data_IF_531103792857
#
_entry.id   IF_531103792857
#
_cell.length_a   1.000
_cell.length_b   1.000
_cell.length_c   1.000
_cell.angle_alpha   90.00
_cell.angle_beta   90.00
_cell.angle_gamma   90.00
#
_symmetry.space_group_name_H-M   'P 1'
#
loop_
_entity.id
_entity.type
_entity.pdbx_description
1 polymer ?
#
# COMPACT_ATOMS: atom_id res chain seq x y z
N UNK A 1 -8.71 -17.88 5.18
CA UNK A 1 -8.66 -17.19 4.59
C UNK A 1 -7.82 -17.79 3.16
N UNK A 2 -7.89 -18.18 2.01
CA UNK A 2 -7.18 -18.88 1.08
C UNK A 2 -5.50 -17.51 0.40
N UNK A 3 -6.06 -16.46 1.08
CA UNK A 3 -5.02 -15.23 0.65
C UNK A 3 -4.37 -14.73 1.33
N UNK A 4 -4.21 -15.42 2.63
CA UNK A 4 -3.49 -14.95 4.08
C UNK A 4 -2.37 -14.74 3.78
N UNK A 5 -1.13 -13.96 3.36
CA UNK A 5 0.02 -14.34 3.57
C UNK A 5 0.30 -15.28 4.59
N UNK A 6 1.06 -16.53 4.49
CA UNK A 6 2.14 -17.05 5.21
C UNK A 6 3.02 -16.01 6.43
N UNK A 7 2.45 -15.71 7.63
CA UNK A 7 3.19 -15.37 8.76
C UNK A 7 4.54 -15.99 8.73
N UNK A 8 5.98 -16.12 8.92
CA UNK A 8 6.22 -16.79 9.88
C UNK A 8 6.42 -15.76 11.34
N UNK A 9 6.24 -16.48 12.34
CA UNK A 9 6.18 -15.75 13.92
C UNK A 9 7.50 -16.40 14.18
N UNK A 10 9.07 -15.22 14.43
CA UNK A 10 9.78 -15.55 15.17
C UNK A 10 9.56 -15.14 16.18
N UNK A 11 9.52 -16.38 17.47
CA UNK A 11 9.40 -16.77 18.93
C UNK A 11 10.87 -16.35 19.68
N UNK A 12 11.09 -15.26 20.08
CA UNK A 12 12.26 -14.98 20.72
C UNK A 12 12.11 -15.44 22.38
N UNK A 13 11.72 -16.66 21.96
CA UNK A 13 12.08 -17.63 24.08
C UNK A 13 13.08 -17.50 24.33
N UNK A 14 13.07 -16.99 25.76
CA UNK A 14 14.32 -16.84 26.55
C UNK A 14 14.90 -18.76 26.52
N UNK A 15 16.60 -18.59 26.16
CA UNK A 15 16.91 -19.74 26.38
C UNK A 15 16.18 -20.97 27.41
N UNK A 16 15.26 -21.72 27.01
CA UNK A 16 14.82 -23.29 28.33
C UNK A 16 16.28 -24.10 27.99
N UNK A 17 16.73 -24.36 29.00
CA UNK A 17 17.43 -25.24 29.25
C UNK A 17 16.52 -26.43 30.18
N UNK A 18 16.21 -27.12 29.39
CA UNK A 18 15.57 -28.38 29.59
C UNK A 18 16.75 -29.73 29.88
N UNK A 19 16.37 -29.85 31.10
CA UNK A 19 16.96 -31.24 31.79
C UNK A 19 15.93 -32.61 31.85
N UNK A 20 15.69 -33.47 30.80
CA UNK A 20 14.92 -34.77 30.70
C UNK A 20 13.77 -34.99 30.60
N UNK A 21 13.32 -33.30 30.53
CA UNK A 21 11.81 -33.21 30.33
C UNK A 21 10.84 -32.50 29.30
N UNK A 22 9.41 -32.99 28.47
CA UNK A 22 9.47 -32.53 27.74
C UNK A 22 7.75 -31.29 28.13
N UNK A 23 8.11 -30.15 27.42
CA UNK A 23 7.64 -29.09 27.92
C UNK A 23 6.64 -29.26 26.42
N UNK A 24 5.65 -28.95 26.98
CA UNK A 24 4.48 -27.93 25.62
C UNK A 24 4.20 -26.78 25.46
N UNK A 25 4.75 -26.02 24.82
CA UNK A 25 4.80 -24.40 24.35
C UNK A 25 3.69 -24.13 24.18
N UNK A 26 2.20 -22.93 24.43
CA UNK A 26 1.11 -23.17 23.71
C UNK A 26 1.19 -21.51 23.57
N UNK A 27 1.02 -21.25 22.54
CA UNK A 27 0.83 -19.83 22.24
C UNK A 27 -0.57 -19.53 21.86
N UNK A 28 -1.36 -18.76 22.56
CA UNK A 28 -2.58 -18.52 22.56
C UNK A 28 -2.65 -16.86 22.30
N UNK A 29 -2.82 -16.86 20.78
CA UNK A 29 -3.12 -15.07 20.50
C UNK A 29 -4.29 -15.27 19.40
N UNK A 30 -5.21 -14.05 19.40
CA UNK A 30 -6.23 -13.92 18.63
C UNK A 30 -6.18 -13.06 17.55
N UNK A 31 -4.97 -12.35 17.41
CA UNK A 31 -4.72 -11.21 16.90
C UNK A 31 -3.29 -11.44 16.61
N UNK A 32 -2.58 -10.82 15.30
CA UNK A 32 -1.74 -10.86 15.07
C UNK A 32 -1.34 -9.07 15.11
N UNK A 33 -0.84 -8.65 16.41
CA UNK A 33 -0.96 -7.13 17.36
C UNK A 33 0.30 -6.49 16.42
N UNK A 34 1.57 -7.10 16.09
CA UNK A 34 2.67 -6.41 15.50
C UNK A 34 3.74 -7.42 14.25
N UNK A 35 3.55 -6.77 13.14
CA UNK A 35 4.58 -7.32 11.91
C UNK A 35 5.35 -6.76 12.09
N UNK A 36 6.93 -7.68 11.67
CA UNK A 36 8.05 -7.01 11.43
C UNK A 36 8.27 -7.54 9.81
N UNK A 37 8.87 -6.64 9.46
CA UNK A 37 8.99 -6.44 7.76
C UNK A 37 10.03 -5.85 7.67
N UNK A 38 11.28 -6.03 7.73
CA UNK A 38 12.34 -4.90 7.08
C UNK A 38 12.03 -4.23 5.52
N UNK A 39 11.68 -4.97 4.92
CA UNK A 39 10.80 -4.10 3.45
C UNK A 39 9.92 -3.05 3.81
N UNK A 40 8.91 -3.02 4.69
CA UNK A 40 7.95 -2.51 4.86
C UNK A 40 8.56 -1.12 5.02
N UNK A 41 9.97 -1.07 5.92
CA UNK A 41 10.40 0.18 6.47
C UNK A 41 10.92 1.08 5.18
N UNK A 42 11.42 0.71 3.92
CA UNK A 42 11.52 1.35 2.92
C UNK A 42 10.65 2.26 2.64
N UNK A 43 9.10 2.14 2.80
CA UNK A 43 8.14 3.18 3.09
C UNK A 43 7.98 3.74 3.96
N UNK A 44 8.71 4.42 4.06
CA UNK A 44 8.89 5.66 5.86
C UNK A 44 7.43 6.41 5.97
N UNK A 45 6.97 6.60 5.01
CA UNK A 45 5.80 8.07 4.92
C UNK A 45 4.89 6.74 4.49
N UNK A 46 3.78 7.51 5.94
CA UNK A 46 2.45 7.01 6.14
C UNK A 46 1.56 7.88 6.11
N UNK A 47 0.36 7.85 5.06
CA UNK A 47 -0.96 8.70 5.53
C UNK A 47 -2.14 8.03 5.10
N UNK A 48 -3.02 9.09 5.38
CA UNK A 48 -4.26 8.53 5.03
C UNK A 48 -4.91 10.32 3.92
N UNK A 49 -5.75 9.70 2.94
CA UNK A 49 -6.43 10.79 2.84
C UNK A 49 -8.09 10.43 2.77
N UNK A 50 -8.32 11.55 3.25
CA UNK A 50 -10.20 11.69 3.50
C UNK A 50 -10.95 12.41 2.58
N UNK A 51 -12.05 12.32 1.73
CA UNK A 51 -13.07 12.54 0.89
C UNK A 51 -14.44 11.98 0.91
N UNK A 52 -15.70 12.57 0.55
CA UNK A 52 -16.73 12.79 0.20
C UNK A 52 -16.77 11.84 -1.09
N UNK A 53 -17.86 11.06 -1.38
CA UNK A 53 -18.18 10.67 -2.47
C UNK A 53 -19.40 10.50 -2.12
N UNK A 54 -20.87 10.86 -3.57
CA UNK A 54 -21.98 10.05 -3.80
C UNK A 54 -21.99 8.83 -4.00
N UNK A 55 -22.64 7.76 -3.45
CA UNK A 55 -22.84 6.62 -3.65
C UNK A 55 -23.63 6.16 -4.48
N UNK A 56 -23.33 5.35 -5.38
CA UNK A 56 -24.03 5.50 -6.87
C UNK A 56 -25.22 4.32 -6.45
N UNK A 57 -25.34 3.77 -5.00
CA UNK A 57 -26.48 2.43 -4.96
C UNK A 57 -27.49 3.36 -4.25
N UNK A 58 -27.01 4.49 -3.30
CA UNK A 58 -28.34 4.99 -2.04
C UNK A 58 -28.25 6.46 -2.81
N UNK A 59 -27.63 7.19 -3.58
CA UNK A 59 -27.43 8.49 -3.53
C UNK A 59 -27.18 9.41 -2.57
N UNK A 60 -26.34 8.92 -1.38
CA UNK A 60 -26.15 9.81 -0.17
C UNK A 60 -24.43 9.76 -0.73
N UNK A 61 -24.46 11.17 0.53
CA UNK A 61 -22.80 11.54 0.15
C UNK A 61 -22.36 10.74 1.70
N UNK A 62 -21.28 10.19 1.48
CA UNK A 62 -20.76 9.31 2.20
C UNK A 62 -18.59 9.87 2.69
N UNK A 63 -18.12 9.79 3.24
CA UNK A 63 -17.06 10.04 3.32
C UNK A 63 -16.25 8.45 3.87
N UNK A 64 -14.92 8.49 2.81
CA UNK A 64 -14.40 7.45 2.68
C UNK A 64 -12.65 7.73 2.74
N UNK A 65 -12.12 6.90 3.60
CA UNK A 65 -10.36 7.77 3.96
C UNK A 65 -9.87 6.37 3.11
N UNK A 66 -8.71 6.52 2.68
CA UNK A 66 -7.47 5.63 1.44
C UNK A 66 -6.55 6.05 2.18
N UNK A 67 -6.12 4.91 2.94
CA UNK A 67 -4.37 4.99 3.59
C UNK A 67 -3.51 4.80 2.18
N UNK A 68 -2.47 5.56 2.80
CA UNK A 68 -0.98 5.46 2.02
C UNK A 68 0.04 5.16 2.50
N UNK A 69 1.16 4.39 1.69
CA UNK A 69 2.21 4.34 2.37
C UNK A 69 3.33 4.88 1.27
N UNK A 70 4.45 5.40 1.31
CA UNK A 70 5.05 5.69 0.09
C UNK A 70 6.43 5.76 0.59
N UNK A 71 7.26 5.56 -0.56
CA UNK A 71 8.62 5.47 -0.57
C UNK A 71 9.16 7.09 -1.14
N UNK A 72 10.19 7.43 -0.86
CA UNK A 72 10.86 8.79 -0.96
C UNK A 72 12.12 8.81 -0.76
N UNK A 73 12.68 8.86 -2.68
CA UNK A 73 14.34 8.74 -2.72
C UNK A 73 14.81 9.87 -1.94
N UNK A 74 16.30 9.63 -1.39
CA UNK A 74 16.82 10.39 -0.80
C UNK A 74 17.62 10.93 -1.15
N UNK A 75 18.05 12.28 -0.68
CA UNK A 75 19.39 12.81 -1.22
C UNK A 75 18.87 13.56 -3.09
N UNK A 76 17.77 14.17 -3.08
CA UNK A 76 17.76 14.84 -4.16
C UNK A 76 18.31 15.97 -4.31
N UNK A 77 18.83 16.22 -5.88
CA UNK A 77 19.41 17.42 -5.97
C UNK A 77 17.81 18.48 -6.12
N UNK A 78 18.96 20.10 -5.74
CA UNK A 78 17.94 20.98 -5.55
C UNK A 78 17.30 21.12 -7.05
N UNK A 79 15.97 21.22 -7.08
CA UNK A 79 15.29 21.53 -8.67
C UNK A 79 15.61 20.05 -9.22
N UNK A 80 15.28 19.08 -9.06
CA UNK A 80 15.38 17.56 -9.14
C UNK A 80 13.95 17.59 -9.50
N UNK A 81 13.58 16.78 -10.09
CA UNK A 81 12.06 16.09 -10.78
C UNK A 81 12.27 14.85 -10.80
N UNK A 82 11.52 14.09 -10.14
CA UNK A 82 11.57 12.63 -9.83
C UNK A 82 10.14 11.88 -10.28
N UNK A 83 10.68 11.17 -11.38
CA UNK A 83 9.29 9.86 -11.79
C UNK A 83 8.34 9.78 -10.48
N UNK A 84 6.93 9.07 -10.19
CA UNK A 84 6.20 8.73 -9.56
C UNK A 84 5.34 7.56 -9.83
N UNK A 85 5.74 6.30 -9.10
CA UNK A 85 5.13 5.07 -9.55
C UNK A 85 4.06 4.71 -8.50
N UNK A 86 2.46 4.85 -8.63
CA UNK A 86 1.67 4.90 -7.93
C UNK A 86 0.96 2.99 -8.05
N UNK A 87 0.74 2.49 -7.13
CA UNK A 87 0.93 1.24 -6.74
C UNK A 87 -0.54 0.70 -6.33
N UNK A 88 -1.55 -0.11 -7.19
CA UNK A 88 -2.95 -0.31 -6.52
C UNK A 88 -3.08 -1.86 -5.89
N UNK A 89 -3.56 -2.28 -4.72
CA UNK A 89 -3.45 -3.30 -4.41
C UNK A 89 -4.49 -3.93 -5.34
N UNK A 90 -4.59 -5.64 -5.23
CA UNK A 90 -5.21 -6.36 -5.53
C UNK A 90 -6.70 -7.00 -4.22
N UNK A 91 -7.62 -7.70 -5.01
CA UNK A 91 -8.58 -8.22 -3.89
C UNK A 91 -8.22 -9.14 -2.45
N UNK A 92 -8.33 -8.32 -1.67
CA UNK A 92 -7.78 -8.76 -0.33
C UNK A 92 -6.99 -8.44 0.22
N UNK A 93 -6.56 -7.31 -0.24
CA UNK A 93 -5.23 -6.57 0.64
C UNK A 93 -6.02 -5.21 0.56
N UNK A 94 -7.15 -4.91 0.34
CA UNK A 94 -7.87 -3.81 1.09
C UNK A 94 -7.85 -3.34 2.76
N UNK A 95 -8.33 -2.20 3.44
CA UNK A 95 -8.13 -2.72 4.38
C UNK A 95 -7.49 -0.99 4.94
N UNK A 96 -6.88 -1.22 6.49
CA UNK A 96 -6.71 0.08 7.04
C UNK A 96 -5.40 0.30 7.30
N UNK A 97 -4.52 -0.71 6.76
CA UNK A 97 -3.33 -0.86 7.29
C UNK A 97 -2.09 -0.90 6.06
N UNK A 98 -1.40 0.23 5.50
CA UNK A 98 -0.72 0.30 3.88
C UNK A 98 -0.19 -0.91 4.04
N UNK A 99 0.66 -1.53 4.77
CA UNK A 99 2.02 -2.74 4.83
C UNK A 99 1.34 -3.65 3.97
N UNK A 100 -0.11 -4.27 3.84
CA UNK A 100 -0.95 -5.16 3.22
C UNK A 100 -0.41 -4.57 1.85
N UNK A 101 -0.72 -3.74 1.67
CA UNK A 101 -1.03 -3.46 0.40
C UNK A 101 0.91 -3.18 -0.21
N UNK A 102 1.66 -3.35 0.68
CA UNK A 102 2.92 -3.31 0.11
C UNK A 102 3.75 -4.43 -0.15
N UNK A 103 3.10 -5.28 1.18
CA UNK A 103 3.62 -6.71 1.26
C UNK A 103 3.17 -7.76 0.28
N UNK A 104 1.73 -7.33 -0.43
CA UNK A 104 1.25 -7.88 -1.19
C UNK A 104 2.58 -7.81 -3.21
N UNK A 105 2.04 -8.47 -3.93
CA UNK A 105 2.66 -8.37 -4.95
C UNK A 105 4.31 -8.09 -5.13
N UNK A 106 4.93 -8.24 -4.42
CA UNK A 106 6.23 -7.66 -4.02
C UNK A 106 6.09 -6.06 -4.34
N UNK A 107 5.50 -5.16 -3.92
CA UNK A 107 5.54 -3.70 -3.90
C UNK A 107 6.18 -3.05 -3.72
N UNK A 108 7.24 -3.79 -2.25
CA UNK A 108 8.47 -3.37 -1.83
C UNK A 108 9.30 -3.60 -2.44
N UNK A 109 9.63 -4.24 -3.57
CA UNK A 109 10.83 -4.44 -4.54
C UNK A 109 10.83 -2.95 -5.29
N UNK A 110 9.70 -2.33 -5.23
CA UNK A 110 9.82 -0.96 -6.47
C UNK A 110 10.81 0.21 -5.69
N UNK A 111 10.61 0.03 -4.40
CA UNK A 111 11.69 0.96 -3.28
C UNK A 111 13.29 0.43 -3.48
N UNK A 112 13.36 -1.05 -3.19
CA UNK A 112 15.00 -1.60 -3.53
C UNK A 112 15.90 -1.01 -4.47
N UNK A 113 17.02 -0.44 -4.28
CA UNK A 113 17.70 -0.62 -5.03
C UNK A 113 18.21 -0.94 -6.99
N UNK A 114 17.52 -2.42 -6.66
CA UNK A 114 17.59 -2.93 -8.30
C UNK A 114 16.68 -2.46 -8.91
N UNK A 115 15.28 -1.90 -8.30
CA UNK A 115 14.73 -1.32 -9.18
C UNK A 115 14.75 0.10 -9.34
N UNK A 116 14.89 1.25 -8.41
CA UNK A 116 15.33 2.40 -8.41
C UNK A 116 16.45 2.37 -9.15
N UNK A 117 17.54 1.67 -9.32
CA UNK A 117 18.30 2.04 -10.41
C UNK A 117 17.76 2.40 -12.04
N UNK A 118 16.96 1.88 -12.36
CA UNK A 118 16.26 2.06 -13.41
C UNK A 118 15.59 3.26 -13.65
N UNK A 119 15.48 4.13 -12.89
CA UNK A 119 14.81 5.73 -12.81
C UNK A 119 16.17 6.18 -12.55
N UNK A 120 17.42 5.74 -12.55
CA UNK A 120 18.42 7.06 -11.69
C UNK A 120 19.05 7.30 -13.06
N UNK A 121 19.53 9.06 -13.49
CA UNK A 121 19.99 9.36 -14.52
C UNK A 121 21.29 10.37 -13.61
N UNK A 122 21.55 10.98 -14.60
CA UNK A 122 22.90 12.05 -14.31
C UNK A 122 22.10 13.25 -13.65
N UNK A 123 20.95 13.23 -13.88
CA UNK A 123 19.77 14.00 -13.48
C UNK A 123 18.51 14.15 -12.21
N UNK A 124 18.28 12.48 -12.23
CA UNK A 124 17.56 11.67 -11.44
C UNK A 124 17.67 10.81 -10.36
N UNK A 125 17.40 10.92 -9.04
CA UNK A 125 18.19 10.19 -7.73
C UNK A 125 17.34 9.01 -7.67
N UNK A 126 16.01 9.08 -8.45
CA UNK A 126 15.27 7.90 -7.79
C UNK A 126 13.49 8.12 -8.15
N UNK A 127 12.75 7.67 -8.19
CA UNK A 127 11.80 7.06 -8.40
C UNK A 127 10.79 7.44 -6.82
N UNK A 128 9.73 8.30 -6.93
CA UNK A 128 8.39 7.96 -5.53
C UNK A 128 7.99 6.69 -6.01
N UNK A 129 7.51 6.18 -5.10
CA UNK A 129 6.23 4.92 -4.52
C UNK A 129 4.96 5.05 -3.91
N UNK A 130 4.25 5.40 -4.31
CA UNK A 130 3.21 5.80 -3.79
C UNK A 130 2.38 4.00 -3.89
N UNK A 131 2.06 3.52 -2.85
CA UNK A 131 0.90 2.57 -2.31
C UNK A 131 0.06 3.11 -1.57
N UNK A 132 -1.35 3.04 -2.27
CA UNK A 132 -2.66 3.34 -2.00
C UNK A 132 -3.57 1.78 -1.63
N UNK A 133 -4.23 2.13 -0.13
CA UNK A 133 -5.23 0.65 0.06
C UNK A 133 -6.52 1.47 -0.12
N UNK A 134 -7.56 0.86 -0.48
CA UNK A 134 -9.07 1.07 -0.28
C UNK A 134 -9.25 0.48 0.86
N UNK A 135 -10.06 0.61 1.92
CA UNK A 135 -10.47 0.20 3.07
C UNK A 135 -11.53 -1.42 2.47
N UNK A 136 -12.31 -1.04 1.58
CA UNK A 136 -12.10 -2.67 0.74
C UNK A 136 -12.19 -3.24 -0.34
N UNK A 137 -12.97 -3.11 -1.60
CA UNK A 137 -12.05 -3.39 -2.74
C UNK A 137 -12.51 -2.19 -3.74
N UNK A 138 -11.26 -2.43 -4.91
CA UNK A 138 -10.98 -0.83 -5.34
C UNK A 138 -12.42 -0.97 -6.32
N UNK A 139 -13.07 -2.29 -6.81
CA UNK A 139 -14.74 -2.16 -7.43
C UNK A 139 -15.54 -2.28 -6.80
N UNK A 140 -15.35 -1.44 -5.39
CA UNK A 140 -16.97 -1.51 -4.61
C UNK A 140 -17.62 -0.33 -5.25
N UNK A 141 -19.20 -0.76 -5.75
CA UNK A 141 -20.00 0.35 -5.80
C UNK A 141 -20.41 1.15 -5.39
N UNK A 142 -19.92 0.75 -3.67
CA UNK A 142 -21.01 1.23 -2.18
C UNK A 142 -21.58 0.31 -1.31
N UNK A 143 -21.44 -1.11 -1.79
CA UNK A 143 -22.25 -1.91 -0.75
C UNK A 143 -21.03 -2.58 -0.45
N UNK A 144 -19.59 -2.23 -0.27
CA UNK A 144 -18.67 -2.71 0.81
C UNK A 144 -18.08 -4.42 -0.14
N UNK A 145 -18.67 -4.62 -1.16
CA UNK A 145 -18.43 -5.91 -2.15
C UNK A 145 -17.63 -5.10 -3.31
N UNK A 146 -17.24 -6.95 -3.68
CA UNK A 146 -16.15 -6.07 -4.78
C UNK A 146 -17.10 -6.72 -5.96
N UNK A 147 -17.54 -5.24 -6.54
CA UNK A 147 -18.43 -4.94 -7.32
C UNK A 147 -18.96 -6.52 -8.82
N UNK A 148 -19.88 -6.05 -9.04
CA UNK A 148 -20.18 -7.18 -10.74
C UNK A 148 -19.57 -6.89 -12.09
N UNK A 149 -18.58 -5.73 -11.90
CA UNK A 149 -17.93 -5.36 -12.84
C UNK A 149 -18.41 -4.28 -14.05
N UNK A 150 -19.55 -3.92 -13.15
CA UNK A 150 -20.12 -2.51 -14.19
C UNK A 150 -19.16 -1.15 -14.37
N UNK A 151 -17.68 -1.53 -13.67
CA UNK A 151 -17.00 -0.33 -14.02
C UNK A 151 -16.90 1.08 -13.08
N UNK A 152 -17.71 0.67 -12.43
CA UNK A 152 -18.00 2.18 -11.20
C UNK A 152 -17.63 1.68 -9.91
N UNK A 153 -16.69 2.47 -9.36
CA UNK A 153 -16.39 2.26 -8.01
C UNK A 153 -16.24 3.36 -7.29
N UNK A 154 -16.70 3.40 -6.16
CA UNK A 154 -16.70 4.57 -5.39
C UNK A 154 -15.42 5.55 -4.37
N UNK A 155 -14.24 4.35 -5.48
CA UNK A 155 -13.36 5.27 -4.93
C UNK A 155 -12.09 5.71 -6.13
N UNK A 156 -12.86 6.04 -7.37
CA UNK A 156 -12.53 6.63 -8.30
C UNK A 156 -12.25 8.11 -8.26
N UNK A 157 -12.77 9.15 -7.69
CA UNK A 157 -12.88 10.83 -7.19
C UNK A 157 -11.88 10.72 -6.41
N UNK A 158 -12.35 10.28 -4.95
CA UNK A 158 -10.92 10.15 -4.16
C UNK A 158 -9.54 9.42 -4.20
N UNK A 159 -9.56 8.89 -5.17
CA UNK A 159 -8.09 8.11 -5.76
C UNK A 159 -7.79 8.94 -6.27
N UNK A 160 -7.99 9.55 -7.05
CA UNK A 160 -7.46 11.23 -7.99
C UNK A 160 -7.09 12.16 -6.93
N UNK A 161 -7.94 12.36 -6.39
CA UNK A 161 -7.82 13.94 -5.37
C UNK A 161 -6.89 12.91 -4.02
N UNK A 162 -6.44 11.67 -3.55
CA UNK A 162 -5.48 11.59 -3.24
C UNK A 162 -3.97 11.69 -3.18
N UNK A 163 -4.19 11.11 -4.73
CA UNK A 163 -2.73 11.61 -6.22
C UNK A 163 -2.46 12.75 -5.94
N UNK A 164 -3.78 13.47 -6.23
CA UNK A 164 -3.50 15.38 -6.44
C UNK A 164 -3.08 15.65 -5.36
N UNK A 165 -3.04 15.40 -4.16
CA UNK A 165 -2.57 16.05 -2.60
C UNK A 165 -1.24 15.37 -2.54
N UNK A 166 -1.11 14.17 -2.65
CA UNK A 166 0.51 13.36 -2.75
C UNK A 166 1.18 14.42 -3.78
N UNK A 167 0.99 14.61 -5.10
CA UNK A 167 1.66 15.57 -5.89
C UNK A 167 1.93 17.40 -5.53
N UNK A 168 0.97 17.90 -5.32
CA UNK A 168 0.81 19.08 -4.17
C UNK A 168 2.23 19.28 -3.04
N UNK A 169 1.86 18.02 -2.36
CA UNK A 169 2.78 17.81 -1.53
C UNK A 169 4.67 17.67 -1.72
N UNK A 170 4.43 17.34 -2.67
CA UNK A 170 5.88 16.87 -3.54
C UNK A 170 6.46 17.57 -4.35
N UNK A 171 6.53 18.71 -4.24
CA UNK A 171 6.88 19.58 -5.60
C UNK A 171 8.08 19.46 -6.81
N UNK A 172 8.56 18.49 -6.22
CA UNK A 172 9.81 17.90 -6.98
C UNK A 172 9.02 16.42 -7.71
N UNK A 173 8.02 15.78 -7.35
CA UNK A 173 7.93 14.87 -8.41
C UNK A 173 7.36 15.53 -9.68
N UNK A 174 7.94 14.80 -10.60
CA UNK A 174 7.80 14.92 -11.75
C UNK A 174 6.25 14.50 -12.44
N UNK A 175 5.71 15.65 -12.81
CA UNK A 175 3.96 15.40 -13.33
C UNK A 175 3.78 14.81 -14.57
N UNK A 176 4.83 14.88 -15.31
CA UNK A 176 5.08 14.47 -16.81
C UNK A 176 4.98 12.78 -16.83
N UNK A 177 5.89 12.22 -15.81
CA UNK A 177 6.58 10.85 -15.65
C UNK A 177 5.75 10.40 -14.27
N UNK A 178 4.13 10.28 -14.33
CA UNK A 178 3.16 9.61 -13.77
C UNK A 178 3.14 8.65 -13.72
N UNK A 179 2.92 6.96 -13.57
CA UNK A 179 2.79 5.98 -13.64
C UNK A 179 1.84 5.23 -12.31
N UNK A 180 0.92 4.84 -13.29
CA UNK A 180 -0.55 3.98 -12.62
C UNK A 180 0.12 2.63 -12.88
N UNK A 181 -0.23 1.85 -11.89
CA UNK A 181 -0.13 0.58 -11.76
C UNK A 181 -0.86 -0.36 -11.08
N UNK A 182 -0.85 -1.62 -11.24
CA UNK A 182 -1.77 -2.59 -9.67
C UNK A 182 -2.09 -3.54 -10.40
N UNK A 183 -2.86 -4.34 -9.30
CA UNK A 183 -2.46 -6.08 -9.28
C UNK A 183 -4.33 -6.23 -9.66
N UNK A 184 -4.54 -7.68 -10.31
CA UNK A 184 -5.80 -7.66 -10.38
C UNK A 184 -7.57 -6.76 -10.35
N UNK A 185 -7.53 -6.42 -9.31
CA UNK A 185 -8.31 -5.01 -9.01
C UNK A 185 -8.26 -3.98 -8.69
N UNK A 186 -6.91 -3.85 -8.55
CA UNK A 186 -6.31 -2.57 -8.54
C UNK A 186 -5.88 -2.51 -10.15
N UNK A 187 -5.20 -3.11 -10.81
CA UNK A 187 -5.08 -3.04 -12.36
C UNK A 187 -6.45 -3.11 -13.15
N UNK A 188 -7.37 -3.03 -12.38
CA UNK A 188 -8.74 -2.77 -13.39
C UNK A 188 -9.08 -1.43 -13.02
N UNK A 189 -8.81 -0.88 -11.51
CA UNK A 189 -9.25 0.60 -11.32
C UNK A 189 -7.85 1.60 -12.27
N UNK A 190 -6.85 1.32 -13.00
CA UNK A 190 -5.76 1.93 -13.42
C UNK A 190 -6.86 2.21 -14.75
#
# INVERSE_FOLDING_TARGET
>A
NEWSPAYEVAIAAPSITIKDETYSLSITENAVNNRISPDTDLFAARGTFSGSYVNPLTDQEEEVTLSTAAYEPEGLAEGEASPLVIWLHGQGEGGTDPDIAILGNEVSALAKEEIQSYFKTDDVTGAYVLAVQAPTYWMDEGDGTNGNGSGISRYTEILMDTINDYVAAHPDVDTDHIYLGGCSKGGYMT
#
